data_IF_960975739492
#
_entry.id   IF_960975739492
#
_cell.length_a   1.000
_cell.length_b   1.000
_cell.length_c   1.000
_cell.angle_alpha   90.00
_cell.angle_beta   90.00
_cell.angle_gamma   90.00
#
_symmetry.space_group_name_H-M   'P 1'
#
loop_
_entity.id
_entity.type
_entity.pdbx_description
1 polymer ?
#
# COMPACT_ATOMS: atom_id res chain seq x y z
N UNK A 1 -14.88 10.26 -2.81
CA UNK A 1 -13.97 9.20 -3.09
C UNK A 1 -14.73 8.04 -2.67
N UNK A 2 -14.83 7.48 -3.70
CA UNK A 2 -15.55 6.00 -3.60
C UNK A 2 -15.04 4.56 -3.51
N UNK A 3 -15.35 3.47 -2.28
CA UNK A 3 -14.86 2.26 -2.26
C UNK A 3 -14.74 1.86 -3.66
N UNK A 4 -16.03 2.06 -4.64
CA UNK A 4 -16.03 1.25 -5.92
C UNK A 4 -14.78 1.52 -6.93
N UNK A 5 -14.08 2.31 -6.62
CA UNK A 5 -12.18 2.25 -7.48
C UNK A 5 -11.11 1.35 -6.91
N UNK A 6 -11.89 0.97 -6.11
CA UNK A 6 -10.54 -0.33 -5.54
C UNK A 6 -11.37 -1.62 -5.68
N UNK A 7 -12.84 -1.88 -5.92
CA UNK A 7 -13.42 -3.06 -6.57
C UNK A 7 -13.09 -2.91 -8.02
N UNK A 8 -12.64 -2.09 -8.28
CA UNK A 8 -12.10 -2.27 -9.94
C UNK A 8 -10.70 -3.25 -9.89
N UNK A 9 -10.32 -3.02 -9.40
CA UNK A 9 -8.43 -3.91 -9.36
C UNK A 9 -8.11 -4.70 -8.88
N UNK A 10 -9.21 -5.36 -7.90
CA UNK A 10 -9.04 -6.53 -6.97
C UNK A 10 -10.52 -6.94 -7.46
N UNK A 11 -10.42 -8.59 -7.24
CA UNK A 11 -11.79 -9.30 -7.17
C UNK A 11 -12.26 -8.72 -5.67
N UNK A 12 -13.80 -8.85 -5.54
CA UNK A 12 -14.60 -8.66 -4.19
C UNK A 12 -14.25 -9.05 -3.13
N UNK A 13 -13.90 -10.24 -3.17
CA UNK A 13 -13.23 -11.27 -1.99
C UNK A 13 -12.13 -10.85 -1.95
N UNK A 14 -11.27 -9.96 -2.27
CA UNK A 14 -10.15 -9.74 -2.04
C UNK A 14 -10.17 -8.34 -1.36
N UNK A 15 -11.47 -7.30 -1.29
CA UNK A 15 -11.52 -6.21 -0.52
C UNK A 15 -10.98 -6.25 0.48
N UNK A 16 -11.97 -7.11 1.28
CA UNK A 16 -11.67 -7.01 2.71
C UNK A 16 -9.95 -7.42 3.09
N UNK A 17 -8.96 -8.03 2.52
CA UNK A 17 -7.71 -8.27 2.61
C UNK A 17 -6.81 -7.30 2.81
N UNK A 18 -7.60 -6.41 1.50
CA UNK A 18 -6.66 -5.47 0.79
C UNK A 18 -6.94 -4.09 2.27
N UNK A 19 -8.28 -3.89 2.53
CA UNK A 19 -9.18 -2.81 3.83
C UNK A 19 -8.12 -3.23 4.98
N UNK A 20 -8.05 -4.78 5.62
CA UNK A 20 -7.81 -5.16 6.73
C UNK A 20 -5.38 -4.49 6.67
N UNK A 21 -5.24 -4.93 5.61
CA UNK A 21 -3.61 -4.77 5.38
C UNK A 21 -3.57 -2.92 5.33
N UNK A 22 -4.16 -2.64 4.73
CA UNK A 22 -4.12 -0.91 4.71
C UNK A 22 -4.47 -0.23 6.41
N UNK A 23 -5.58 -1.20 6.94
CA UNK A 23 -5.40 -0.73 8.62
C UNK A 23 -4.29 -0.65 9.58
N UNK A 24 -4.08 -1.82 9.09
CA UNK A 24 -2.51 -2.65 9.65
C UNK A 24 -1.55 -1.40 9.56
N UNK A 25 -0.94 -1.58 7.97
CA UNK A 25 0.15 -0.74 7.93
C UNK A 25 -0.36 0.86 8.22
N UNK A 26 -1.28 1.90 8.07
CA UNK A 26 -1.45 2.85 8.86
C UNK A 26 -1.70 2.58 10.17
N UNK A 27 -1.99 1.80 11.15
CA UNK A 27 -1.38 1.85 12.51
C UNK A 27 -0.42 1.90 12.31
N UNK A 28 0.62 1.32 12.62
CA UNK A 28 1.99 0.64 12.48
C UNK A 28 2.63 2.42 12.04
N UNK A 29 2.18 2.80 10.98
CA UNK A 29 3.08 4.27 10.57
C UNK A 29 3.01 5.06 11.63
N UNK A 30 2.30 5.24 12.70
CA UNK A 30 2.22 6.20 13.53
C UNK A 30 3.43 6.12 14.84
N UNK A 31 4.01 7.20 14.85
CA UNK A 31 5.18 7.28 16.25
C UNK A 31 4.44 6.95 17.35
N UNK A 32 5.19 6.70 18.31
CA UNK A 32 4.82 6.99 19.92
C UNK A 32 4.60 8.47 20.29
N UNK A 33 3.53 9.21 20.59
CA UNK A 33 3.72 10.27 20.32
C UNK A 33 2.70 10.73 19.63
N UNK A 34 2.63 10.47 18.26
CA UNK A 34 1.55 11.20 17.55
C UNK A 34 0.12 10.80 17.88
N UNK A 35 -0.48 11.85 17.99
CA UNK A 35 -1.88 12.47 17.91
C UNK A 35 -2.99 11.82 16.77
N UNK A 36 -2.88 10.73 16.72
CA UNK A 36 -4.27 10.04 15.62
C UNK A 36 -5.63 10.99 15.53
N UNK A 37 -5.33 11.50 14.76
CA UNK A 37 -6.73 12.35 14.32
C UNK A 37 -7.56 11.42 12.93
N UNK A 38 -8.43 11.57 13.26
CA UNK A 38 -9.45 10.86 12.07
C UNK A 38 -9.04 11.37 10.87
N UNK A 39 -8.73 12.90 10.79
CA UNK A 39 -7.97 13.66 8.99
C UNK A 39 -6.58 12.73 8.98
N UNK A 40 -5.63 12.65 9.93
CA UNK A 40 -4.55 11.74 9.42
C UNK A 40 -4.51 10.37 8.86
N UNK A 41 -5.16 10.12 9.53
CA UNK A 41 -5.76 8.37 9.20
C UNK A 41 -6.18 8.74 7.94
N UNK A 42 -7.38 9.58 7.26
CA UNK A 42 -7.59 9.60 5.95
C UNK A 42 -7.14 9.91 5.05
N UNK A 43 -5.64 10.40 5.69
CA UNK A 43 -4.30 11.25 4.40
C UNK A 43 -3.87 10.24 4.35
N UNK A 44 -3.19 9.07 5.17
CA UNK A 44 -2.49 8.30 5.13
C UNK A 44 -3.09 7.08 4.06
N UNK A 45 -4.56 6.79 4.23
CA UNK A 45 -5.26 5.94 3.68
C UNK A 45 -5.25 5.87 2.31
N UNK A 46 -5.41 7.53 1.62
CA UNK A 46 -5.38 8.61 0.63
C UNK A 46 -4.04 8.01 0.06
N UNK A 47 -3.10 7.79 0.77
CA UNK A 47 -1.45 7.83 0.17
C UNK A 47 -1.37 6.38 -0.47
N UNK A 48 -1.82 5.14 0.81
CA UNK A 48 -1.96 4.25 0.54
C UNK A 48 -2.67 3.90 -1.11
N UNK A 49 -3.94 4.39 -0.83
CA UNK A 49 -4.34 3.92 -2.38
C UNK A 49 -4.14 4.18 -3.42
N UNK A 50 -3.22 5.51 -3.62
CA UNK A 50 -2.69 6.10 -4.74
C UNK A 50 -1.51 5.16 -4.43
N UNK A 51 -0.69 4.79 -4.07
CA UNK A 51 0.23 4.14 -4.88
C UNK A 51 -0.30 2.19 -5.13
N UNK A 52 -1.11 2.02 -4.39
CA UNK A 52 -1.79 0.90 -4.68
C UNK A 52 -2.59 0.82 -5.66
N UNK A 53 -3.48 1.71 -6.46
CA UNK A 53 -3.90 1.99 -8.06
C UNK A 53 -2.54 1.93 -9.08
N UNK A 54 -1.85 2.51 -8.88
CA UNK A 54 0.05 2.44 -9.45
C UNK A 54 0.14 0.98 -9.55
N UNK A 55 0.55 0.73 -8.19
CA UNK A 55 1.57 -0.17 -8.58
C UNK A 55 0.28 -1.83 -9.02
N UNK A 56 -0.97 -1.55 -8.81
CA UNK A 56 -1.78 -2.60 -8.92
C UNK A 56 -2.27 -2.52 -10.75
N UNK A 57 -2.80 -1.31 -10.99
CA UNK A 57 -3.25 -0.71 -12.22
C UNK A 57 -2.09 -0.58 -13.29
N UNK A 58 -0.85 -0.07 -12.95
CA UNK A 58 -0.15 0.57 -14.22
C UNK A 58 1.07 -0.72 -14.09
N UNK A 59 1.46 -0.79 -12.58
CA UNK A 59 2.61 -1.85 -12.54
C UNK A 59 2.12 -3.42 -12.82
N UNK A 60 0.96 -3.45 -12.63
CA UNK A 60 0.44 -4.74 -12.69
C UNK A 60 1.24 -5.99 -11.40
N UNK A 61 1.39 -5.50 -10.67
CA UNK A 61 2.00 -6.46 -8.70
C UNK A 61 1.33 -7.12 -8.37
N UNK A 62 1.95 -8.36 -7.97
CA UNK A 62 1.19 -9.12 -6.78
C UNK A 62 0.69 -8.28 -5.77
N UNK A 63 -0.64 -8.57 -4.97
CA UNK A 63 -0.56 -8.13 -3.67
C UNK A 63 0.05 -8.40 -2.73
N UNK A 64 1.14 -9.17 -2.65
CA UNK A 64 2.09 -9.74 -2.01
C UNK A 64 3.15 -8.58 -2.05
N UNK A 65 4.07 -8.05 -3.22
CA UNK A 65 4.71 -7.31 -3.47
C UNK A 65 3.79 -5.69 -2.79
N UNK A 66 2.83 -5.63 -3.40
CA UNK A 66 2.47 -4.53 -3.40
C UNK A 66 2.55 -4.31 -1.83
N UNK A 67 1.83 -5.27 -1.12
CA UNK A 67 2.12 -5.10 0.54
C UNK A 67 3.38 -5.14 1.18
N UNK A 68 4.16 -5.75 0.72
CA UNK A 68 5.68 -5.47 1.04
C UNK A 68 6.25 -4.14 0.82
N UNK A 69 5.84 -3.45 -0.76
CA UNK A 69 6.29 -2.24 -0.88
C UNK A 69 5.55 -0.77 -0.30
N UNK A 70 4.35 -1.55 -0.15
CA UNK A 70 3.66 0.10 0.57
C UNK A 70 3.63 0.90 2.09
N UNK A 71 4.50 0.01 3.00
CA UNK A 71 4.88 0.63 3.95
C UNK A 71 5.94 1.67 3.82
N UNK A 72 7.00 1.33 2.95
CA UNK A 72 7.92 2.49 2.25
C UNK A 72 7.92 3.52 1.60
N UNK A 73 6.51 3.13 0.41
CA UNK A 73 5.78 4.48 -0.14
C UNK A 73 4.86 5.52 0.54
N UNK A 74 4.52 4.96 1.78
CA UNK A 74 3.57 5.57 3.02
C UNK A 74 4.54 6.34 3.80
N UNK A 75 5.80 5.81 4.11
CA UNK A 75 7.70 6.54 4.97
C UNK A 75 7.70 7.84 3.91
N UNK A 76 7.95 7.33 2.59
CA UNK A 76 8.30 8.34 1.79
C UNK A 76 8.13 9.75 1.84
N UNK A 77 6.37 9.09 1.44
CA UNK A 77 5.29 10.48 0.72
C UNK A 77 5.01 11.42 2.32
N UNK A 78 4.81 10.67 3.51
CA UNK A 78 5.04 11.53 4.97
C UNK A 78 6.18 12.42 4.78
N UNK A 79 7.38 11.79 4.45
CA UNK A 79 8.18 12.43 4.63
C UNK A 79 8.46 13.78 3.58
N UNK A 80 7.94 13.77 2.62
CA UNK A 80 7.53 14.99 1.70
C UNK A 80 8.57 13.82 0.72
N UNK A 81 9.43 13.20 0.06
CA UNK A 81 9.57 12.42 -1.03
C UNK A 81 9.03 12.39 -1.65
N UNK A 82 10.50 11.69 -2.91
CA UNK A 82 9.06 10.84 -4.24
C UNK A 82 9.24 9.62 -3.97
N UNK A 83 8.43 8.46 -4.18
CA UNK A 83 8.97 7.14 -4.29
C UNK A 83 8.67 6.64 -5.43
N UNK A 84 9.96 6.07 -5.84
CA UNK A 84 9.66 5.56 -6.84
C UNK A 84 10.25 3.97 -6.59
N UNK A 85 8.73 2.76 -6.97
CA UNK A 85 8.65 1.68 -7.61
C UNK A 85 9.81 0.90 -8.02
N UNK A 86 10.90 0.59 -7.26
CA UNK A 86 11.75 -0.48 -7.56
C UNK A 86 11.00 -1.70 -8.77
N UNK A 87 11.51 -1.44 -10.02
CA UNK A 87 11.31 -2.07 -10.56
C UNK A 87 11.89 -3.36 -10.75
N UNK A 88 13.15 -3.71 -10.06
CA UNK A 88 13.79 -4.97 -10.16
C UNK A 88 13.32 -5.77 -9.35
N UNK A 89 13.17 -5.05 -8.04
CA UNK A 89 12.78 -6.83 -6.92
C UNK A 89 11.85 -7.37 -7.34
N UNK A 90 11.77 -7.98 -8.22
CA UNK A 90 11.02 -10.00 -8.02
C UNK A 90 12.17 -10.46 -7.13
N UNK A 91 11.57 -10.68 -5.95
CA UNK A 91 12.30 -11.74 -4.77
C UNK A 91 12.30 -13.03 -5.76
N UNK A 92 13.55 -13.78 -6.18
CA UNK A 92 13.46 -14.88 -6.53
C UNK A 92 14.15 -15.67 -5.44
N UNK A 93 13.27 -16.77 -5.21
CA UNK A 93 13.56 -17.47 -3.61
C UNK A 93 14.98 -17.94 -3.67
N UNK A 94 15.86 -17.74 -3.20
CA UNK A 94 17.14 -18.40 -3.55
C UNK A 94 17.70 -19.69 -3.77
N UNK A 95 16.64 -20.77 -3.92
CA UNK A 95 16.05 -21.70 -3.87
C UNK A 95 15.77 -22.25 -5.13
N UNK A 96 15.68 -21.41 -6.19
CA UNK A 96 15.37 -21.48 -7.68
C UNK A 96 13.57 -22.32 -7.44
N UNK A 97 13.03 -22.61 -6.97
CA UNK A 97 12.12 -23.69 -7.14
C UNK A 97 10.68 -22.42 -7.48
N UNK A 98 10.45 -22.68 -8.95
CA UNK A 98 9.40 -22.65 -9.62
C UNK A 98 8.26 -23.19 -9.49
#
# INVERSE_FOLDING_TARGET
>A
MSIGSLASLIDENLVGVVTAKFTEIVAASFKKGDTRTQDEVRRRFQIMMKWFKIMRGDLKWTLVRIFDSLPDALKVELNGGDYTPDMRKVWIPSDGSV
#
